data_IF_305741738866
#
_entry.id   IF_305741738866
#
_cell.length_a   1.000
_cell.length_b   1.000
_cell.length_c   1.000
_cell.angle_alpha   90.00
_cell.angle_beta   90.00
_cell.angle_gamma   90.00
#
_symmetry.space_group_name_H-M   'P 1'
#
loop_
_entity.id
_entity.type
_entity.pdbx_description
1 polymer ?
#
# COMPACT_ATOMS: atom_id res chain seq x y z
N UNK A 1 24.78 -12.29 -21.82
CA UNK A 1 24.38 -11.79 -20.67
C UNK A 1 23.38 -11.26 -21.30
N UNK A 2 22.32 -11.60 -20.52
CA UNK A 2 20.91 -10.45 -20.31
C UNK A 2 20.87 -9.46 -19.17
N UNK A 3 20.46 -8.46 -18.82
CA UNK A 3 20.27 -7.70 -17.78
C UNK A 3 18.72 -7.15 -17.45
N UNK A 4 18.16 -7.78 -16.56
CA UNK A 4 17.10 -6.99 -16.27
C UNK A 4 17.54 -6.07 -14.93
N UNK A 5 16.42 -5.09 -14.96
CA UNK A 5 16.30 -4.34 -13.57
C UNK A 5 15.09 -4.17 -12.49
N UNK A 6 15.69 -5.18 -11.29
CA UNK A 6 14.24 -5.04 -10.55
C UNK A 6 13.91 -3.97 -9.94
N UNK A 7 14.86 -3.44 -9.57
CA UNK A 7 14.55 -1.73 -8.60
C UNK A 7 13.63 -1.92 -7.78
N UNK A 8 13.89 -2.48 -6.88
CA UNK A 8 12.84 -3.45 -5.43
C UNK A 8 13.16 -3.49 -4.13
N UNK A 9 12.91 -3.29 -3.08
CA UNK A 9 13.62 -3.82 -2.01
C UNK A 9 13.00 -5.98 -1.95
N UNK A 10 14.20 -6.04 -1.49
CA UNK A 10 14.08 -7.46 -0.79
C UNK A 10 14.10 -8.35 0.23
N UNK A 11 14.00 -9.52 0.41
CA UNK A 11 14.19 -10.10 1.85
C UNK A 11 15.38 -10.53 1.90
N UNK A 12 16.00 -10.26 3.17
CA UNK A 12 17.75 -10.69 3.35
C UNK A 12 18.26 -11.64 2.48
N UNK A 13 17.47 -12.69 2.42
CA UNK A 13 17.57 -14.27 2.41
C UNK A 13 17.58 -14.16 0.57
N UNK A 14 17.43 -13.28 -0.18
CA UNK A 14 16.86 -13.23 -1.70
C UNK A 14 18.16 -13.05 -2.04
N UNK A 15 19.06 -11.99 -1.43
CA UNK A 15 20.51 -11.63 -1.79
C UNK A 15 21.35 -12.66 -1.83
N UNK A 16 21.22 -13.44 -0.86
CA UNK A 16 21.85 -15.38 -0.60
C UNK A 16 21.55 -16.06 -1.73
N UNK A 17 20.24 -15.88 -1.98
CA UNK A 17 19.34 -17.07 -2.48
C UNK A 17 20.34 -16.59 -4.13
N UNK A 18 20.61 -15.37 -4.43
CA UNK A 18 21.20 -14.55 -6.10
C UNK A 18 22.23 -15.11 -6.28
N UNK A 19 23.45 -14.98 -5.34
CA UNK A 19 24.30 -15.55 -5.21
C UNK A 19 24.51 -17.08 -5.10
N UNK A 20 24.20 -17.30 -4.57
CA UNK A 20 23.74 -19.12 -4.35
C UNK A 20 23.33 -19.77 -5.53
N UNK A 21 22.96 -19.11 -6.80
CA UNK A 21 22.19 -19.71 -8.02
C UNK A 21 22.98 -19.59 -8.72
N UNK A 22 24.15 -21.03 -9.55
CA UNK A 22 24.62 -20.74 -10.74
C UNK A 22 24.20 -20.26 -11.88
N UNK A 23 22.78 -20.18 -12.12
CA UNK A 23 22.30 -19.31 -13.20
C UNK A 23 22.14 -17.44 -12.97
N UNK A 24 22.52 -17.06 -12.04
CA UNK A 24 22.61 -15.65 -11.59
C UNK A 24 24.10 -15.21 -11.70
N UNK A 25 24.52 -14.90 -12.61
CA UNK A 25 26.02 -14.55 -13.36
C UNK A 25 26.65 -13.55 -12.46
N UNK A 26 25.38 -12.04 -11.95
CA UNK A 26 26.11 -10.96 -11.01
C UNK A 26 24.66 -10.91 -10.46
N UNK A 27 25.06 -10.22 -9.18
CA UNK A 27 23.60 -9.38 -8.37
C UNK A 27 24.47 -8.35 -7.65
N UNK A 28 23.83 -7.06 -8.43
CA UNK A 28 24.25 -5.51 -7.63
C UNK A 28 23.42 -5.34 -6.95
N UNK A 29 23.48 -4.77 -5.72
CA UNK A 29 22.54 -4.33 -4.81
C UNK A 29 23.72 -3.34 -3.71
N UNK A 30 23.01 -2.78 -2.79
CA UNK A 30 23.36 -1.84 -1.31
C UNK A 30 22.43 -1.93 -0.72
N UNK A 31 23.00 -1.26 0.37
CA UNK A 31 21.94 -1.03 1.63
C UNK A 31 21.69 0.01 1.70
N UNK A 32 20.31 0.44 1.89
CA UNK A 32 19.47 1.94 1.62
C UNK A 32 19.55 2.77 3.18
N UNK A 33 20.07 3.84 3.25
CA UNK A 33 19.82 4.77 4.20
C UNK A 33 18.28 4.27 4.76
N UNK A 34 17.76 5.26 6.09
CA UNK A 34 16.48 5.28 6.57
C UNK A 34 15.58 5.99 5.70
N UNK A 35 16.04 6.79 5.18
CA UNK A 35 15.40 8.00 4.10
C UNK A 35 14.30 7.07 2.79
N UNK A 36 15.57 6.53 2.46
CA UNK A 36 15.47 5.98 0.81
C UNK A 36 14.82 4.59 1.79
N UNK A 37 14.87 3.66 2.72
CA UNK A 37 14.72 2.27 3.24
C UNK A 37 13.01 2.61 3.54
N UNK A 38 12.78 3.86 4.37
CA UNK A 38 11.21 4.24 4.21
C UNK A 38 10.42 4.38 2.94
N UNK A 39 10.83 5.08 1.90
CA UNK A 39 10.89 5.03 0.39
C UNK A 39 10.25 3.64 -0.24
N UNK A 40 11.52 2.86 0.18
CA UNK A 40 11.37 1.80 -0.99
C UNK A 40 9.88 0.98 0.36
N UNK A 41 10.03 0.68 1.19
CA UNK A 41 9.30 0.04 2.32
C UNK A 41 7.61 0.22 1.51
N UNK A 42 7.20 1.68 1.31
CA UNK A 42 6.22 2.27 0.86
C UNK A 42 6.29 1.34 -0.35
N UNK A 43 6.52 1.53 -1.09
CA UNK A 43 6.88 0.78 -2.59
C UNK A 43 6.43 -0.71 -2.38
N UNK A 44 7.00 -1.31 -1.85
CA UNK A 44 7.14 -2.35 -1.08
C UNK A 44 5.67 -2.80 -0.80
N UNK A 45 5.21 -1.79 0.15
CA UNK A 45 3.44 -2.22 0.51
C UNK A 45 2.41 -2.43 -0.59
N UNK A 46 2.61 -1.38 -1.62
CA UNK A 46 2.52 -1.40 -3.12
C UNK A 46 2.42 -2.42 -4.09
N UNK A 47 3.69 -2.85 -4.09
CA UNK A 47 4.07 -4.34 -4.43
C UNK A 47 3.25 -5.04 -4.24
N UNK A 48 3.11 -5.40 -3.00
CA UNK A 48 2.58 -6.73 -1.93
C UNK A 48 1.12 -6.76 -2.03
N UNK A 49 0.28 -5.65 -2.11
CA UNK A 49 -0.78 -5.54 -2.28
C UNK A 49 -1.48 -5.43 -3.87
N UNK A 50 -0.64 -5.13 -4.69
CA UNK A 50 -1.21 -5.54 -6.35
C UNK A 50 -0.88 -6.84 -6.20
N UNK A 51 -0.10 -7.52 -5.48
CA UNK A 51 0.06 -9.13 -6.31
C UNK A 51 -1.07 -10.05 -4.99
N UNK A 52 -1.55 -9.32 -4.13
CA UNK A 52 -2.87 -10.53 -3.70
C UNK A 52 -3.56 -10.69 -4.69
N UNK A 53 -3.58 -12.06 -4.97
CA UNK A 53 -5.17 -12.63 -6.03
C UNK A 53 -6.30 -12.27 -5.45
N UNK A 54 -7.56 -12.24 -6.26
CA UNK A 54 -8.94 -11.81 -5.73
C UNK A 54 -9.60 -12.80 -5.98
N UNK A 55 -9.44 -13.65 -7.08
CA UNK A 55 -9.91 -14.54 -7.34
C UNK A 55 -10.32 -15.94 -5.96
N UNK A 56 -11.30 -16.27 -5.95
CA UNK A 56 -11.47 -17.44 -4.58
C UNK A 56 -10.64 -18.73 -4.58
N UNK A 57 -10.33 -19.07 -6.00
CA UNK A 57 -9.28 -20.04 -6.32
C UNK A 57 -7.86 -20.08 -5.89
N UNK A 58 -7.49 -18.51 -5.62
CA UNK A 58 -5.52 -18.40 -5.63
C UNK A 58 -6.07 -18.52 -3.49
N UNK A 59 -6.99 -19.28 -2.76
CA UNK A 59 -5.82 -19.02 -1.70
C UNK A 59 -5.36 -18.63 -0.58
N UNK A 60 -4.38 -20.08 -0.98
CA UNK A 60 -2.90 -20.43 -0.60
C UNK A 60 -1.78 -18.91 -1.08
N UNK A 61 -2.09 -18.84 -1.77
CA UNK A 61 -1.49 -17.40 -3.03
C UNK A 61 -1.64 -15.77 -1.93
N UNK A 62 -2.84 -16.21 -2.00
CA UNK A 62 -3.42 -14.58 -0.89
C UNK A 62 -2.72 -14.74 0.35
N UNK A 63 -2.95 -15.83 1.08
CA UNK A 63 -2.40 -16.12 2.29
C UNK A 63 -0.83 -15.65 2.37
N UNK A 64 -0.34 -15.78 1.52
CA UNK A 64 1.17 -15.66 0.88
C UNK A 64 1.48 -14.05 0.89
N UNK A 65 0.76 -13.64 0.03
CA UNK A 65 0.82 -12.22 -0.73
C UNK A 65 0.14 -11.18 1.00
N UNK A 66 -0.66 -11.81 1.72
CA UNK A 66 -0.94 -11.23 3.12
C UNK A 66 0.09 -11.33 4.03
N UNK A 67 0.76 -12.26 3.93
CA UNK A 67 2.00 -12.45 5.00
C UNK A 67 3.26 -11.56 4.46
N UNK A 68 3.11 -10.99 3.26
CA UNK A 68 4.48 -10.68 2.62
C UNK A 68 4.04 -8.98 3.29
N UNK A 69 2.84 -8.71 3.04
CA UNK A 69 2.24 -7.35 3.02
C UNK A 69 2.16 -6.97 4.34
N UNK A 70 2.21 -7.96 5.64
CA UNK A 70 1.93 -7.84 7.01
C UNK A 70 3.63 -7.49 7.24
N UNK A 71 4.58 -8.21 6.98
CA UNK A 71 5.88 -8.27 7.69
C UNK A 71 6.29 -6.69 6.57
N UNK A 72 6.04 -6.25 5.49
CA UNK A 72 6.08 -5.01 5.31
C UNK A 72 5.72 -3.63 5.77
N UNK A 73 4.48 -3.98 6.21
CA UNK A 73 3.93 -3.11 7.57
C UNK A 73 4.67 -2.93 8.76
N UNK A 74 4.63 -4.58 9.56
CA UNK A 74 5.59 -4.53 10.49
C UNK A 74 7.16 -3.99 10.58
N UNK A 75 7.86 -3.65 9.18
CA UNK A 75 9.02 -3.52 8.73
C UNK A 75 8.64 -1.74 9.19
N UNK A 76 7.59 -0.88 8.76
CA UNK A 76 7.13 0.14 8.52
C UNK A 76 6.94 0.59 10.05
N UNK A 77 6.13 -0.05 10.45
CA UNK A 77 5.53 0.36 11.82
C UNK A 77 6.93 0.42 12.97
N UNK A 78 8.14 -0.47 12.85
CA UNK A 78 9.44 -0.31 13.62
C UNK A 78 10.23 0.22 13.05
N UNK A 79 10.32 0.58 12.30
CA UNK A 79 11.14 1.74 11.74
C UNK A 79 10.47 3.10 12.08
N UNK A 80 9.05 3.59 12.22
CA UNK A 80 8.76 4.48 13.09
C UNK A 80 8.79 4.59 14.39
N UNK A 81 9.10 3.17 15.03
CA UNK A 81 9.16 3.16 16.88
C UNK A 81 7.75 2.75 17.05
N UNK A 82 6.99 2.24 16.28
CA UNK A 82 5.38 1.83 17.36
C UNK A 82 5.65 0.72 17.52
N UNK A 83 5.14 0.26 18.61
CA UNK A 83 4.47 -0.41 19.28
C UNK A 83 3.56 -1.48 18.06
N UNK A 84 3.16 -2.85 18.58
CA UNK A 84 2.33 -3.65 17.81
C UNK A 84 0.69 -3.07 18.44
N UNK A 85 0.88 -3.37 19.54
CA UNK A 85 -0.37 -2.48 20.54
C UNK A 85 -0.73 -0.94 20.32
N UNK A 86 0.36 -0.38 20.04
CA UNK A 86 -0.04 1.51 19.43
C UNK A 86 -1.15 1.48 18.00
N UNK A 87 -0.64 0.46 16.99
CA UNK A 87 -1.22 0.42 16.00
C UNK A 87 -2.88 -0.69 15.96
N UNK A 88 -2.76 -1.21 16.93
CA UNK A 88 -3.94 -2.08 17.49
C UNK A 88 -4.56 -1.14 18.12
N UNK A 89 -4.61 -0.18 19.26
CA UNK A 89 -5.25 0.74 19.63
C UNK A 89 -5.91 1.97 18.89
N UNK A 90 -4.76 2.34 17.37
CA UNK A 90 -4.79 3.16 16.81
C UNK A 90 -6.38 2.83 15.73
N UNK A 91 -5.97 1.30 15.17
CA UNK A 91 -6.92 1.11 14.67
C UNK A 91 -8.50 0.33 15.10
N UNK A 92 -8.93 0.69 16.72
CA UNK A 92 -9.68 0.06 17.34
C UNK A 92 -10.25 1.67 17.66
N UNK A 93 -9.79 2.75 17.98
CA UNK A 93 -10.04 3.69 18.03
C UNK A 93 -10.83 4.30 16.83
N UNK A 94 -10.03 3.98 15.28
CA UNK A 94 -11.29 4.13 14.00
C UNK A 94 -12.73 3.11 14.02
N UNK A 95 -11.90 2.20 14.31
CA UNK A 95 -13.44 1.20 14.01
C UNK A 95 -14.71 2.09 15.46
N UNK A 96 -13.95 2.01 16.33
CA UNK A 96 -14.76 2.49 17.49
C UNK A 96 -15.90 4.13 16.56
N UNK A 97 -14.88 4.89 16.47
CA UNK A 97 -15.86 5.84 15.56
C UNK A 97 -16.44 6.16 14.36
N UNK A 98 -15.80 5.20 13.27
CA UNK A 98 -16.08 4.96 11.57
C UNK A 98 -16.62 4.34 11.73
N UNK A 99 -16.59 2.98 12.16
CA UNK A 99 -16.99 1.67 12.11
C UNK A 99 -15.70 0.85 11.02
N UNK A 100 -16.16 0.03 10.73
CA UNK A 100 -15.04 -0.92 9.97
C UNK A 100 -15.54 -0.99 8.35
N UNK A 101 -15.51 -2.30 7.96
CA UNK A 101 -15.79 -2.48 6.40
C UNK A 101 -16.52 -3.48 6.73
N UNK A 102 -17.26 -4.60 7.62
CA UNK A 102 -18.19 -4.91 7.45
C UNK A 102 -19.73 -4.83 6.83
N UNK A 103 -20.11 -3.22 6.87
CA UNK A 103 -20.83 -3.04 5.79
C UNK A 103 -21.02 -2.66 4.48
N UNK A 104 -19.39 -3.16 4.13
CA UNK A 104 -19.63 -3.32 2.42
C UNK A 104 -20.06 -2.21 1.61
N UNK A 105 -20.12 -0.37 2.23
CA UNK A 105 -20.61 0.59 1.71
C UNK A 105 -19.38 0.66 0.24
N UNK A 106 -19.54 1.14 -0.45
CA UNK A 106 -19.16 2.11 -1.64
C UNK A 106 -19.58 3.46 -2.12
N UNK A 107 -19.29 4.20 -1.85
CA UNK A 107 -19.61 5.46 -2.15
C UNK A 107 -19.76 5.76 -3.64
N UNK A 108 -20.43 6.14 -4.64
CA UNK A 108 -19.81 6.32 -5.46
C UNK A 108 -19.93 7.82 -6.12
N UNK A 109 -20.97 8.47 -5.29
CA UNK A 109 -20.98 10.11 -5.62
C UNK A 109 -21.74 10.85 -4.23
N UNK A 110 -21.45 11.90 -4.00
CA UNK A 110 -22.61 12.70 -2.88
C UNK A 110 -22.65 13.98 -3.73
N UNK A 111 -23.95 14.11 -3.37
CA UNK A 111 -24.71 15.70 -4.26
C UNK A 111 -24.39 16.52 -2.60
N UNK A 112 -23.35 17.41 -2.96
CA UNK A 112 -23.26 18.46 -1.71
C UNK A 112 -23.84 19.94 -2.32
N UNK A 113 -24.16 20.57 -1.11
CA UNK A 113 -24.49 22.23 -1.37
C UNK A 113 -23.51 22.98 -1.75
N UNK A 114 -23.49 23.87 -2.86
CA UNK A 114 -22.37 24.53 -3.21
C UNK A 114 -21.67 25.22 -2.09
N UNK A 115 -22.22 25.87 -1.03
CA UNK A 115 -21.86 26.48 0.13
C UNK A 115 -20.98 25.50 1.14
N UNK A 116 -20.88 23.97 0.76
CA UNK A 116 -20.54 22.96 1.63
C UNK A 116 -19.11 23.38 1.63
N UNK A 117 -18.67 23.28 3.11
CA UNK A 117 -17.19 22.80 3.47
C UNK A 117 -15.85 21.63 2.74
N UNK A 118 -17.47 21.10 2.25
CA UNK A 118 -16.65 19.79 1.46
C UNK A 118 -16.15 19.76 0.51
N UNK A 119 -16.85 20.54 -0.46
CA UNK A 119 -16.72 20.92 -2.07
C UNK A 119 -15.46 21.65 -1.94
N UNK A 120 -15.12 23.00 -1.22
CA UNK A 120 -13.28 23.19 -1.31
C UNK A 120 -12.43 21.96 -0.96
N UNK A 121 -12.86 21.32 -0.05
CA UNK A 121 -11.61 19.88 0.23
C UNK A 121 -11.81 19.03 -0.72
N UNK A 122 -12.50 19.09 -1.79
CA UNK A 122 -12.06 18.22 -2.74
C UNK A 122 -12.27 19.19 -3.82
N UNK A 123 -12.65 19.96 -4.12
CA UNK A 123 -11.33 20.63 -5.40
C UNK A 123 -10.37 21.51 -5.31
N UNK A 124 -10.00 21.00 -4.07
CA UNK A 124 -8.35 21.05 -3.93
C UNK A 124 -7.57 19.67 -4.21
N UNK A 125 -8.03 18.51 -4.37
CA UNK A 125 -7.72 17.66 -5.11
C UNK A 125 -8.07 16.88 -6.26
N UNK A 126 -8.64 17.60 -7.31
CA UNK A 126 -9.15 17.52 -8.27
C UNK A 126 -8.47 15.89 -9.26
N UNK A 127 -7.04 15.79 -8.82
CA UNK A 127 -6.56 14.40 -9.44
C UNK A 127 -7.27 12.84 -8.52
N UNK A 128 -7.86 13.29 -7.71
CA UNK A 128 -8.46 12.54 -6.35
C UNK A 128 -9.83 12.75 -6.74
N UNK A 129 -11.09 13.40 -6.60
CA UNK A 129 -12.05 13.92 -6.61
C UNK A 129 -12.57 14.20 -7.75
N UNK A 130 -13.35 13.55 -8.78
CA UNK A 130 -14.00 14.19 -9.92
C UNK A 130 -15.03 14.69 -9.89
N UNK A 131 -15.12 16.41 -10.02
CA UNK A 131 -15.99 17.29 -9.77
C UNK A 131 -17.02 16.94 -11.49
N UNK A 132 -18.52 16.43 -11.50
CA UNK A 132 -19.16 16.64 -12.48
C UNK A 132 -19.64 17.91 -12.38
N UNK A 133 -19.48 18.75 -13.71
CA UNK A 133 -20.03 20.28 -13.70
C UNK A 133 -21.14 20.06 -14.51
N UNK A 134 -21.90 20.53 -14.12
CA UNK A 134 -23.64 20.38 -14.88
C UNK A 134 -22.71 21.81 -15.46
N UNK A 135 -23.41 22.23 -16.21
CA UNK A 135 -23.14 23.50 -17.71
C UNK A 135 -24.71 23.96 -17.75
N UNK A 136 -25.11 24.80 -16.92
CA UNK A 136 -26.40 24.86 -16.90
C UNK A 136 -27.76 24.56 -18.25
N UNK A 137 -28.85 24.11 -17.61
CA UNK A 137 -29.92 24.20 -18.92
C UNK A 137 -30.25 25.81 -19.01
N UNK A 138 -29.67 26.55 -20.08
CA UNK A 138 -30.33 27.93 -20.47
C UNK A 138 -31.66 27.94 -20.20
#
# INVERSE_FOLDING_TARGET
>A
MVRFYLEKLVRDKVVEKCKADPQVLHTEYHQLDRAAYRCELQRKIHEEANEIPLDDEALEEALQELADLQAVLDALRDDFGFSPQQVQDAVARKAAHAGGFQGRYYIAYNDLAEDSKWVEVFRAQPEKYREEKHEGDK
#
